data_IF_642616326087
#
_entry.id   IF_642616326087
#
_cell.length_a   1.000
_cell.length_b   1.000
_cell.length_c   1.000
_cell.angle_alpha   90.00
_cell.angle_beta   90.00
_cell.angle_gamma   90.00
#
_symmetry.space_group_name_H-M   'P 1'
#
loop_
_entity.id
_entity.type
_entity.pdbx_description
1 polymer ?
#
# COMPACT_ATOMS: atom_id res chain seq x y z
N UNK A 1 -7.35 -15.92 -4.60
CA UNK A 1 -7.96 -14.24 -4.62
C UNK A 1 -7.27 -13.57 -4.59
N UNK A 2 -7.08 -12.78 -5.68
CA UNK A 2 -6.02 -11.72 -5.59
C UNK A 2 -6.14 -10.72 -4.98
N UNK A 3 -4.84 -10.21 -4.37
CA UNK A 3 -5.02 -8.76 -3.38
C UNK A 3 -4.72 -7.49 -4.08
N UNK A 4 -5.24 -6.74 -3.59
CA UNK A 4 -5.43 -5.29 -4.35
C UNK A 4 -5.06 -4.67 -3.34
N UNK A 5 -4.35 -2.77 -3.98
CA UNK A 5 -4.26 -1.62 -2.79
C UNK A 5 -4.28 -0.68 -3.95
N UNK A 6 -5.22 0.79 -3.20
CA UNK A 6 -4.72 1.92 -3.75
C UNK A 6 -4.22 2.64 -2.82
N UNK A 7 -3.16 3.90 -3.59
CA UNK A 7 -2.86 4.89 -2.35
C UNK A 7 -3.99 5.51 -1.68
N UNK A 8 -4.92 5.93 -2.62
CA UNK A 8 -6.10 6.88 -2.36
C UNK A 8 -7.30 6.35 -1.36
N UNK A 9 -7.11 4.88 -0.81
CA UNK A 9 -7.91 4.45 -0.35
C UNK A 9 -7.34 4.35 1.52
N UNK A 10 -6.19 4.51 1.43
CA UNK A 10 -5.22 5.38 2.87
C UNK A 10 -5.36 6.49 3.24
N UNK A 11 -5.77 7.16 2.01
CA UNK A 11 -5.99 8.90 2.44
C UNK A 11 -5.17 9.87 1.49
N UNK A 12 -3.99 9.26 0.94
CA UNK A 12 -3.07 9.85 0.16
C UNK A 12 -3.21 10.11 -1.28
N UNK A 13 -3.00 11.32 -1.95
CA UNK A 13 -3.61 12.21 -3.03
C UNK A 13 -2.26 11.63 -4.11
N UNK A 14 -2.98 9.98 -4.28
CA UNK A 14 -2.01 9.50 -5.18
C UNK A 14 -2.87 8.48 -5.99
N UNK A 15 -2.39 8.31 -7.52
CA UNK A 15 -3.32 7.18 -7.81
C UNK A 15 -2.88 5.88 -8.32
N UNK A 16 -1.32 5.71 -7.74
CA UNK A 16 -0.90 4.43 -7.57
C UNK A 16 -1.59 3.24 -7.05
N UNK A 17 -1.76 2.08 -8.08
CA UNK A 17 -2.12 0.92 -7.47
C UNK A 17 -1.25 -0.08 -7.55
N UNK A 18 -1.19 -1.27 -7.29
CA UNK A 18 -1.14 -2.45 -7.40
C UNK A 18 -2.03 -3.85 -6.89
N UNK A 19 -1.17 -5.08 -7.48
CA UNK A 19 -2.10 -6.58 -7.09
C UNK A 19 -0.84 -7.43 -6.21
N UNK A 20 -1.13 -8.01 -5.76
CA UNK A 20 -0.20 -9.54 -5.90
C UNK A 20 -1.23 -10.91 -5.37
N UNK A 21 -0.93 -11.75 -5.51
CA UNK A 21 -1.30 -13.31 -4.68
C UNK A 21 -1.58 -12.92 -3.47
N UNK A 22 -0.33 -12.58 -2.72
CA UNK A 22 -0.36 -12.31 -1.28
C UNK A 22 0.09 -10.99 -0.62
N UNK A 23 -0.48 -10.94 0.71
CA UNK A 23 -0.57 -9.51 1.17
C UNK A 23 1.06 -8.86 1.66
N UNK A 24 1.74 -10.02 1.71
CA UNK A 24 3.33 -9.45 1.74
C UNK A 24 4.02 -8.96 -0.06
N UNK A 25 3.25 -9.59 -0.57
CA UNK A 25 3.67 -8.86 -1.90
C UNK A 25 3.39 -7.81 -2.33
N UNK A 26 1.81 -7.46 -1.69
CA UNK A 26 1.36 -6.15 -2.56
C UNK A 26 2.19 -5.14 -1.35
N UNK A 27 2.28 -5.11 0.20
CA UNK A 27 2.77 -4.84 0.86
C UNK A 27 4.29 -4.55 0.57
N UNK A 28 5.30 -5.43 -0.11
CA UNK A 28 6.66 -4.93 -0.68
C UNK A 28 6.60 -4.03 -2.15
N UNK A 29 5.26 -4.00 -2.72
CA UNK A 29 4.82 -3.12 -3.77
C UNK A 29 4.66 -1.84 -3.52
N UNK A 30 4.23 -1.68 -2.50
CA UNK A 30 3.48 -0.51 -1.57
C UNK A 30 4.90 0.31 -1.00
N UNK A 31 5.92 -0.58 -0.05
CA UNK A 31 6.77 -0.02 0.32
C UNK A 31 8.12 0.75 -0.46
N UNK A 32 8.29 -0.25 -1.58
CA UNK A 32 8.94 0.44 -2.62
C UNK A 32 8.60 1.75 -3.67
N UNK A 33 7.23 1.50 -3.92
CA UNK A 33 6.57 2.70 -4.15
C UNK A 33 6.86 4.35 -3.03
N UNK A 34 6.08 4.06 -1.71
CA UNK A 34 7.03 4.86 -0.75
C UNK A 34 7.99 5.22 -0.49
N UNK A 35 8.80 4.12 -0.54
CA UNK A 35 10.26 4.91 -0.59
C UNK A 35 10.85 5.94 -1.80
N UNK A 36 10.15 5.53 -3.05
CA UNK A 36 10.47 6.45 -4.37
C UNK A 36 9.80 7.32 -4.48
N UNK A 37 8.53 7.71 -4.53
CA UNK A 37 7.81 8.64 -4.86
C UNK A 37 7.22 9.51 -3.93
N UNK A 38 7.54 9.08 -2.55
CA UNK A 38 6.76 9.59 -0.82
C UNK A 38 7.82 9.45 -0.34
N UNK A 39 9.21 9.60 -0.25
CA UNK A 39 10.11 9.45 0.45
C UNK A 39 10.23 10.35 2.01
N UNK A 40 9.31 11.34 1.97
CA UNK A 40 9.15 12.07 2.98
C UNK A 40 8.31 12.09 4.22
N UNK A 41 7.42 10.38 3.92
CA UNK A 41 6.51 9.65 4.20
C UNK A 41 7.18 8.73 5.10
N UNK A 42 6.74 8.85 7.09
CA UNK A 42 7.46 7.87 7.62
C UNK A 42 6.53 7.21 7.89
N UNK A 43 7.15 5.89 7.24
CA UNK A 43 6.24 4.42 7.25
C UNK A 43 6.17 3.92 9.23
N UNK A 44 5.55 4.16 9.94
CA UNK A 44 5.27 4.20 10.98
C UNK A 44 4.35 3.29 10.97
N UNK A 45 4.13 2.22 12.44
CA UNK A 45 3.56 1.10 12.67
C UNK A 45 1.75 1.60 12.24
N UNK A 46 1.50 2.48 13.01
CA UNK A 46 0.26 3.06 12.82
C UNK A 46 -0.06 2.72 11.15
N UNK A 47 0.65 3.88 10.71
CA UNK A 47 0.49 3.63 8.95
C UNK A 47 0.44 2.52 8.09
N UNK A 48 1.15 1.76 8.84
CA UNK A 48 1.13 0.09 8.36
C UNK A 48 0.08 -0.80 8.62
N UNK A 49 -0.34 -0.55 9.61
CA UNK A 49 -1.63 -0.99 10.45
C UNK A 49 -2.97 -0.37 9.39
N UNK A 50 -2.56 0.51 9.07
CA UNK A 50 -3.89 1.54 7.58
C UNK A 50 -3.92 1.35 6.54
N UNK A 51 -2.55 0.92 5.92
CA UNK A 51 -2.17 0.56 4.68
C UNK A 51 -2.56 -1.25 4.87
N UNK A 52 -2.69 -1.73 5.73
CA UNK A 52 -3.06 -3.46 5.51
C UNK A 52 -4.50 -3.33 5.21
N UNK A 53 -5.10 -2.91 6.01
CA UNK A 53 -6.58 -2.64 6.69
C UNK A 53 -7.60 -2.40 5.29
N UNK A 54 -6.57 -1.68 4.32
CA UNK A 54 -7.18 -0.94 3.13
C UNK A 54 -7.31 -2.28 2.02
N UNK A 55 -6.33 -3.19 1.83
CA UNK A 55 -5.74 -4.16 0.83
C UNK A 55 -7.02 -5.59 1.12
N UNK A 56 -7.44 -5.14 -0.39
CA UNK A 56 -8.68 -5.91 -0.18
C UNK A 56 -8.72 -7.16 -1.10
N UNK A 57 -9.30 -7.92 -1.10
CA UNK A 57 -9.32 -9.20 -2.55
C UNK A 57 -10.79 -8.78 -3.61
N UNK A 58 -9.92 -9.27 -4.37
CA UNK A 58 -10.50 -8.85 -5.86
C UNK A 58 -11.62 -10.34 -6.04
#
# INVERSE_FOLDING_TARGET
MTKTYTCRDVGVDCDWATSGETEDEVMANIGAHAAEVHSDIELTPKLLTAVKAVIKDA
#
